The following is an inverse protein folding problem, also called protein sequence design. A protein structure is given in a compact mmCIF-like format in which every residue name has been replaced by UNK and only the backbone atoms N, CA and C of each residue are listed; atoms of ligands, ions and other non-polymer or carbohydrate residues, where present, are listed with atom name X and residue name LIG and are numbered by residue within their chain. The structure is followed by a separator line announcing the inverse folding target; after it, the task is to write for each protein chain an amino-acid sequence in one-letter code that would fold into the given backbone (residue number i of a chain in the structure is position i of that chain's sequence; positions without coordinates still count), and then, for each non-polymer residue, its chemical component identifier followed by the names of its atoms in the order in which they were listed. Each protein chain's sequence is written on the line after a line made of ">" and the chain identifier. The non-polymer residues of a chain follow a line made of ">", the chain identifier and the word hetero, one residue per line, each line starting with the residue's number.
data_IF_404037629418
#
_entry.id   IF_404037629418
#
_cell.length_a   1.000
_cell.length_b   1.000
_cell.length_c   1.000
_cell.angle_alpha   90.00
_cell.angle_beta   90.00
_cell.angle_gamma   90.00
#
_symmetry.space_group_name_H-M   'P 1'
#
loop_
_entity.id
_entity.type
_entity.pdbx_description
1 polymer ?
#
# COMPACT_ATOMS: atom_id res chain seq x y z
N UNK A 1 -3.33 0.51 6.33
CA UNK A 1 -3.39 0.46 7.60
C UNK A 1 -3.40 0.29 9.04
N UNK A 2 -3.77 1.31 9.46
CA UNK A 2 -4.03 1.57 10.81
C UNK A 2 -5.75 2.00 10.98
N UNK A 3 -6.24 1.14 10.25
CA UNK A 3 -7.80 1.30 9.81
C UNK A 3 -8.70 0.33 11.69
N UNK A 4 -7.89 -0.86 11.53
CA UNK A 4 -7.96 -1.62 12.53
C UNK A 4 -8.51 -1.07 13.75
N UNK A 5 -7.62 -0.04 14.35
CA UNK A 5 -7.80 1.00 15.32
C UNK A 5 -9.08 1.93 15.34
N UNK A 6 -9.26 2.33 14.24
CA UNK A 6 -10.59 3.37 13.84
C UNK A 6 -11.86 2.45 13.91
N UNK A 7 -11.55 1.00 13.37
CA UNK A 7 -12.86 0.08 13.56
C UNK A 7 -12.79 -0.39 15.44
N UNK A 8 -11.80 -0.63 16.32
CA UNK A 8 -12.48 -0.50 17.23
C UNK A 8 -12.94 0.49 18.19
N UNK A 9 -12.21 1.58 17.66
CA UNK A 9 -13.24 2.93 18.59
C UNK A 9 -14.40 2.49 18.09
N UNK A 10 -14.97 2.50 16.37
CA UNK A 10 -15.91 2.94 16.60
C UNK A 10 -16.87 2.01 16.70
N UNK A 11 -16.75 0.75 17.29
CA UNK A 11 -17.36 -0.58 17.61
C UNK A 11 -17.64 -0.19 19.60
N UNK A 12 -16.61 0.62 19.91
CA UNK A 12 -16.54 0.72 21.28
C UNK A 12 -17.16 2.60 22.11
N UNK A 13 -16.50 3.59 20.97
CA UNK A 13 -16.72 4.68 21.69
C UNK A 13 -18.06 5.79 20.78
N UNK A 14 -18.33 5.50 19.52
CA UNK A 14 -18.91 6.14 18.74
C UNK A 14 -20.23 5.23 18.47
N UNK A 15 -21.30 6.18 18.62
CA UNK A 15 -22.63 5.59 18.56
C UNK A 15 -23.13 5.72 17.04
N UNK A 16 -22.76 5.64 15.94
CA UNK A 16 -23.01 5.30 14.69
C UNK A 16 -24.69 4.90 14.93
N UNK A 17 -25.12 5.66 13.61
CA UNK A 17 -26.44 4.85 13.09
C UNK A 17 -26.57 4.26 12.44
N UNK A 18 -27.06 2.77 12.16
CA UNK A 18 -26.80 1.80 11.22
C UNK A 18 -26.23 0.66 12.06
N UNK A 19 -25.92 -0.41 11.00
CA UNK A 19 -25.29 -1.91 11.39
C UNK A 19 -23.98 -1.93 11.69
N UNK A 20 -23.59 -1.96 12.74
CA UNK A 20 -21.85 -1.83 13.16
C UNK A 20 -21.14 -2.97 12.46
N UNK A 21 -21.80 -4.07 12.37
CA UNK A 21 -21.02 -5.60 11.82
C UNK A 21 -20.86 -4.69 10.46
N UNK A 22 -20.95 -3.40 9.88
CA UNK A 22 -20.83 -3.17 8.52
C UNK A 22 -19.40 -2.37 8.69
N UNK A 23 -18.76 -2.07 9.86
CA UNK A 23 -17.57 -1.16 10.05
C UNK A 23 -16.47 -1.90 9.27
N UNK A 24 -16.97 -3.09 9.26
CA UNK A 24 -15.15 -3.61 8.46
C UNK A 24 -15.47 -3.79 7.22
N UNK A 25 -16.56 -2.93 6.69
CA UNK A 25 -16.61 -2.81 5.06
C UNK A 25 -15.88 -1.54 4.56
N UNK A 26 -15.85 -0.55 5.70
CA UNK A 26 -14.88 0.49 5.11
C UNK A 26 -13.36 0.52 4.97
N UNK A 27 -12.82 -1.05 5.54
CA UNK A 27 -11.42 -1.19 5.39
C UNK A 27 -11.28 -1.95 4.01
N UNK A 28 -11.99 -2.66 3.68
CA UNK A 28 -12.18 -3.67 2.72
C UNK A 28 -12.23 -3.22 1.53
N UNK A 29 -13.19 -1.92 1.23
CA UNK A 29 -13.76 -0.98 0.44
C UNK A 29 -12.47 -0.03 -0.04
N UNK A 30 -12.07 0.51 0.82
CA UNK A 30 -10.83 0.58 0.87
C UNK A 30 -9.39 0.46 -0.09
N UNK A 31 -9.48 -1.19 0.57
CA UNK A 31 -8.40 -2.19 -0.63
C UNK A 31 -8.60 -1.91 -1.27
N UNK A 32 -9.91 -2.65 -1.65
CA UNK A 32 -10.80 -2.68 -3.07
C UNK A 32 -10.90 -1.43 -4.53
N UNK A 33 -10.63 -0.39 -3.63
CA UNK A 33 -11.04 1.08 -4.57
C UNK A 33 -9.57 1.26 -4.74
N UNK A 34 -8.54 0.92 -3.25
CA UNK A 34 -7.04 1.30 -4.09
C UNK A 34 -6.86 0.55 -5.17
N UNK A 35 -7.11 -0.78 -4.98
CA UNK A 35 -6.26 -1.73 -6.03
C UNK A 35 -7.01 -1.95 -7.03
N UNK A 36 -7.90 -1.43 -7.44
CA UNK A 36 -9.00 -1.32 -8.62
C UNK A 36 -8.40 -0.18 -9.37
N UNK A 37 -8.77 0.90 -8.59
CA UNK A 37 -7.90 2.24 -9.30
C UNK A 37 -6.70 2.18 -10.12
N UNK A 38 -5.29 1.52 -9.21
CA UNK A 38 -4.17 1.43 -9.63
C UNK A 38 -3.78 1.44 -11.43
N UNK A 39 -4.51 -0.27 -11.59
CA UNK A 39 -3.77 -0.30 -12.77
C UNK A 39 -4.70 0.50 -13.83
N UNK A 40 -5.68 0.86 -13.73
CA UNK A 40 -5.92 2.15 -14.65
C UNK A 40 -5.25 3.26 -14.82
N UNK A 41 -4.90 4.30 -13.49
CA UNK A 41 -4.32 5.41 -13.08
C UNK A 41 -2.59 4.81 -13.69
N UNK A 42 -2.31 3.90 -13.58
CA UNK A 42 -0.89 3.59 -14.26
C UNK A 42 -0.91 3.69 -15.99
N UNK A 43 -1.47 2.94 -16.57
CA UNK A 43 -2.65 2.78 -17.86
C UNK A 43 -2.52 4.09 -18.44
N UNK A 44 -3.12 5.39 -17.50
CA UNK A 44 -3.73 6.64 -17.76
C UNK A 44 -2.66 7.07 -18.08
N UNK A 45 -1.90 7.28 -16.65
CA UNK A 45 -0.39 8.04 -16.70
C UNK A 45 0.83 7.78 -16.92
N UNK A 46 1.05 6.28 -18.02
CA UNK A 46 1.88 6.13 -18.52
C UNK A 46 2.08 6.59 -19.73
N UNK A 47 1.11 6.74 -20.58
CA UNK A 47 0.87 7.34 -21.96
C UNK A 47 0.76 8.96 -21.89
N UNK A 48 -0.65 8.86 -22.25
CA UNK A 48 -1.55 10.48 -22.53
C UNK A 48 -1.49 11.33 -21.82
N UNK A 49 -1.19 11.03 -19.81
CA UNK A 49 -1.56 12.24 -19.30
C UNK A 49 0.43 12.54 -18.50
N UNK A 50 0.58 11.86 -18.83
CA UNK A 50 2.33 11.86 -17.76
C UNK A 50 2.54 13.22 -17.52
N UNK A 51 2.25 14.44 -18.54
CA UNK A 51 2.68 15.56 -18.03
C UNK A 51 1.54 15.99 -16.91
N UNK A 52 0.65 15.37 -16.52
CA UNK A 52 -0.03 15.98 -15.50
C UNK A 52 -0.04 15.38 -14.33
N UNK A 53 1.00 14.31 -14.04
CA UNK A 53 1.12 13.35 -13.13
C UNK A 53 1.40 14.84 -11.86
N UNK A 54 1.90 15.71 -11.64
CA UNK A 54 2.04 16.61 -10.42
C UNK A 54 -0.03 16.81 -9.95
N UNK A 55 -0.05 17.82 -11.20
CA UNK A 55 -1.44 18.13 -11.07
C UNK A 55 -2.32 17.00 -10.47
N UNK A 56 -2.10 15.37 -11.27
CA UNK A 56 -2.75 14.64 -10.27
C UNK A 56 -2.29 14.23 -9.08
N UNK A 57 -1.19 14.64 -8.65
CA UNK A 57 -0.70 14.37 -6.94
C UNK A 57 -1.31 15.19 -6.44
N UNK A 58 -1.24 16.40 -6.66
CA UNK A 58 -2.11 17.45 -6.10
C UNK A 58 -3.76 17.13 -5.58
N UNK A 59 -4.06 17.50 -6.84
CA UNK A 59 -5.96 16.70 -6.66
C UNK A 59 -5.79 16.01 -5.94
N UNK A 60 -4.92 14.79 -5.84
CA UNK A 60 -5.20 13.73 -5.10
C UNK A 60 -5.19 13.55 -3.70
N UNK A 61 -3.98 14.39 -3.58
CA UNK A 61 -4.00 14.92 -1.83
C UNK A 61 -5.32 16.28 -1.82
N UNK A 62 -5.51 16.63 -2.47
CA UNK A 62 -6.88 17.91 -2.19
C UNK A 62 -7.84 16.79 -1.75
N UNK A 63 -8.14 15.52 -2.48
CA UNK A 63 -9.53 15.07 -2.46
C UNK A 63 -9.32 13.67 -1.09
N UNK A 64 -8.28 13.37 -0.88
CA UNK A 64 -7.66 12.90 0.05
C UNK A 64 -8.50 13.47 1.48
N UNK A 65 -7.59 15.11 1.88
CA UNK A 65 -7.70 15.76 2.88
C UNK A 65 -9.33 15.75 2.61
N UNK A 66 -10.07 16.21 1.80
CA UNK A 66 -11.42 16.57 1.61
C UNK A 66 -12.00 15.85 2.31
N UNK A 67 -11.89 14.53 1.93
CA UNK A 67 -12.36 12.98 2.42
C UNK A 67 -12.46 12.87 3.91
N UNK A 68 -10.95 13.25 4.64
CA UNK A 68 -11.02 13.23 6.09
C UNK A 68 -11.81 14.09 6.75
N UNK A 69 -11.96 15.29 6.03
CA UNK A 69 -12.33 16.63 6.30
C UNK A 69 -13.99 16.20 6.71
N UNK A 70 -14.49 15.75 5.52
CA UNK A 70 -16.31 15.08 5.39
C UNK A 70 -16.72 14.17 6.60
N UNK A 71 -15.37 13.28 6.98
CA UNK A 71 -15.48 12.06 7.33
C UNK A 71 -15.81 12.59 8.94
N UNK A 72 -14.90 13.60 9.35
CA UNK A 72 -15.12 14.14 10.75
C UNK A 72 -16.83 14.66 11.38
N UNK A 73 -17.36 14.95 10.25
CA UNK A 73 -19.00 15.10 10.28
C UNK A 73 -19.96 14.04 10.17
N UNK A 74 -19.08 12.85 9.83
CA UNK A 74 -20.33 11.73 9.68
C UNK A 74 -21.07 11.12 10.47
N UNK A 75 -22.33 11.10 10.64
CA UNK A 75 -22.59 10.08 11.74
C UNK A 75 -23.51 9.22 11.48
N UNK A 76 -23.42 8.14 10.08
CA UNK A 76 -23.86 6.98 9.57
C UNK A 76 -22.71 6.23 8.87
N UNK A 77 -22.67 4.70 9.45
CA UNK A 77 -21.50 4.11 8.65
C UNK A 77 -21.39 3.74 7.16
N UNK A 78 -22.12 4.41 6.24
CA UNK A 78 -22.25 4.69 4.82
C UNK A 78 -21.32 5.71 4.46
N UNK A 79 -21.77 6.53 5.25
CA UNK A 79 -20.86 8.48 5.84
C UNK A 79 -19.87 7.79 5.22
N UNK A 80 -18.77 7.10 5.96
CA UNK A 80 -17.77 6.82 6.52
C UNK A 80 -17.53 5.69 4.94
N UNK A 81 -17.84 4.50 5.23
CA UNK A 81 -17.67 4.04 3.66
C UNK A 81 -17.41 4.76 2.47
N UNK A 82 -18.36 6.06 2.36
CA UNK A 82 -18.34 6.69 0.75
C UNK A 82 -16.69 8.05 0.87
N UNK A 83 -16.38 8.38 2.44
CA UNK A 83 -15.83 9.04 2.54
C UNK A 83 -14.42 8.59 2.71
N UNK A 84 -14.08 7.60 3.53
CA UNK A 84 -12.73 7.30 4.02
C UNK A 84 -12.59 6.13 3.10
N UNK A 85 -13.48 4.95 2.92
CA UNK A 85 -13.59 3.72 1.77
C UNK A 85 -13.38 4.04 0.56
N UNK A 86 -14.32 5.17 -0.13
CA UNK A 86 -14.01 5.62 -1.54
C UNK A 86 -13.02 6.45 -2.24
N UNK A 87 -13.58 7.81 -1.34
CA UNK A 87 -13.03 9.15 -1.62
C UNK A 87 -11.65 9.34 -1.55
N UNK A 88 -11.29 8.62 0.27
CA UNK A 88 -9.53 9.06 0.77
C UNK A 88 -8.88 7.89 -0.11
N UNK A 89 -9.98 6.33 -0.99
CA UNK A 89 -8.71 5.48 -1.46
C UNK A 89 -8.25 5.90 -2.39
N UNK A 90 -9.39 6.18 -3.54
CA UNK A 90 -9.33 7.01 -4.60
C UNK A 90 -8.30 7.72 -4.28
N UNK A 91 -8.37 8.90 -4.11
CA UNK A 91 -7.20 9.89 -3.71
C UNK A 91 -6.01 10.02 -3.40
N UNK A 92 -5.50 9.08 -2.77
CA UNK A 92 -4.76 7.84 -2.29
C UNK A 92 -3.72 7.38 -3.15
N UNK A 93 -4.70 6.42 -4.09
CA UNK A 93 -4.19 6.32 -5.61
C UNK A 93 -4.08 7.19 -6.31
N UNK A 94 -4.32 8.49 -6.38
CA UNK A 94 -3.66 9.36 -7.71
C UNK A 94 -2.64 9.99 -7.45
N UNK A 95 -2.39 10.01 -5.80
CA UNK A 95 -1.24 10.42 -5.23
C UNK A 95 0.21 9.00 -5.49
N UNK A 96 -0.69 8.28 -4.91
CA UNK A 96 0.75 7.22 -5.32
C UNK A 96 1.12 6.62 -6.29
N UNK A 97 0.02 6.47 -7.70
CA UNK A 97 0.04 6.00 -8.95
C UNK A 97 1.54 6.77 -9.89
N UNK A 98 1.49 7.89 -9.76
CA UNK A 98 2.28 8.60 -10.19
C UNK A 98 3.78 8.91 -9.67
N UNK A 99 3.81 8.57 -8.20
CA UNK A 99 4.86 8.77 -7.46
C UNK A 99 5.45 7.15 -7.92
N UNK A 100 4.72 5.80 -8.43
CA UNK A 100 5.37 4.81 -8.88
C UNK A 100 6.11 4.44 -9.89
N UNK A 101 5.20 5.05 -10.59
CA UNK A 101 5.72 5.00 -12.27
C UNK A 101 7.14 6.20 -12.48
N UNK A 102 6.97 7.08 -11.73
CA UNK A 102 8.39 7.72 -11.48
C UNK A 102 9.26 7.06 -11.15
N UNK A 103 9.31 6.59 -9.55
CA UNK A 103 10.50 5.50 -9.43
C UNK A 103 10.88 4.57 -10.24
N UNK A 104 9.72 3.83 -10.85
CA UNK A 104 10.38 2.93 -12.13
C UNK A 104 11.44 3.28 -13.13
N UNK A 105 11.04 4.70 -13.53
CA UNK A 105 11.66 5.64 -14.28
C UNK A 105 12.64 5.88 -13.97
N UNK A 106 13.52 6.48 -12.86
CA UNK A 106 14.54 6.56 -12.14
C UNK A 106 15.42 5.27 -12.43
N UNK A 107 14.61 4.38 -12.27
CA UNK A 107 15.58 3.00 -11.47
C UNK A 107 15.31 1.85 -12.77
N UNK A 108 15.53 2.37 -13.87
CA UNK A 108 15.70 1.53 -14.97
C UNK A 108 15.56 -0.02 -15.03
N UNK A 109 16.47 -1.03 -14.32
CA UNK A 109 16.91 -2.11 -14.46
C UNK A 109 18.20 -2.45 -13.16
N UNK A 110 19.09 -1.96 -12.76
CA UNK A 110 19.61 -2.13 -11.77
C UNK A 110 18.99 -1.44 -10.50
N UNK A 111 18.85 -2.18 -9.14
CA UNK A 111 18.73 -1.75 -8.01
C UNK A 111 16.76 -1.76 -7.99
N UNK A 112 15.96 -1.65 -9.16
CA UNK A 112 14.82 -1.61 -8.72
C UNK A 112 14.25 -1.59 -8.26
N UNK A 113 14.38 -3.35 -7.89
CA UNK A 113 13.64 -4.09 -6.91
C UNK A 113 13.74 -3.17 -5.34
N UNK A 114 15.17 -3.34 -5.43
CA UNK A 114 15.72 -2.58 -3.74
C UNK A 114 15.15 -1.06 -3.62
N UNK A 115 15.10 -0.20 -4.56
CA UNK A 115 14.21 0.79 -4.73
C UNK A 115 12.65 1.00 -4.66
N UNK A 116 12.30 -0.28 -5.18
CA UNK A 116 10.57 -0.09 -4.53
C UNK A 116 10.57 -0.74 -3.11
N UNK A 117 11.37 -1.91 -2.99
CA UNK A 117 11.67 -2.73 -1.32
C UNK A 117 11.83 -1.21 -0.26
N UNK A 118 12.76 -0.36 -0.46
CA UNK A 118 12.85 0.73 0.39
C UNK A 118 11.84 1.56 0.76
N UNK A 119 11.08 1.61 -0.76
CA UNK A 119 9.62 2.62 -0.32
C UNK A 119 8.52 1.89 -0.09
N UNK A 120 8.45 0.86 -0.39
CA UNK A 120 7.28 -0.01 0.72
C UNK A 120 7.79 -0.45 2.33
N UNK A 121 9.36 -0.19 2.37
CA UNK A 121 9.44 -0.35 4.10
C UNK A 121 9.33 0.82 4.85
N UNK A 122 9.06 2.22 4.32
CA UNK A 122 8.55 3.30 4.25
C UNK A 122 6.85 3.40 5.03
N UNK A 123 6.59 2.44 3.92
CA UNK A 123 4.94 2.40 4.82
C UNK A 123 4.55 1.14 5.76
N UNK A 124 5.97 0.43 5.63
CA UNK A 124 5.73 -0.13 7.24
C UNK A 124 6.16 0.56 8.50
N UNK A 125 7.26 1.49 8.52
CA UNK A 125 7.67 2.90 9.19
C UNK A 125 6.24 3.02 9.63
N UNK A 126 5.35 3.80 8.84
CA UNK A 126 4.02 4.64 9.38
C UNK A 126 3.71 3.66 9.97
N UNK A 127 3.10 2.28 9.23
CA UNK A 127 2.57 1.02 9.95
C UNK A 127 2.58 0.72 11.37
N UNK A 128 4.08 1.28 11.22
CA UNK A 128 4.34 0.70 12.93
C UNK A 128 4.18 1.73 14.27
N UNK A 129 4.00 3.18 13.20
CA UNK A 129 4.11 4.90 14.19
C UNK A 129 2.58 4.90 14.54
N UNK A 130 1.62 4.57 13.57
CA UNK A 130 0.38 5.09 13.13
C UNK A 130 -0.39 4.77 14.21
N UNK A 131 -0.16 3.57 14.50
CA UNK A 131 -1.17 2.79 15.47
C UNK A 131 -1.19 3.25 17.30
N UNK A 132 0.20 3.55 17.50
CA UNK A 132 0.05 4.71 18.91
C UNK A 132 -0.31 5.82 18.67
N UNK A 133 0.24 6.63 17.56
CA UNK A 133 0.01 8.00 17.24
C UNK A 133 -1.84 8.12 17.17
N UNK A 134 -2.81 7.39 16.62
CA UNK A 134 -3.81 7.12 16.71
C UNK A 134 -4.66 6.59 17.78
N UNK A 135 -3.75 5.66 18.87
CA UNK A 135 -4.79 5.37 19.84
C UNK A 135 -4.54 6.57 20.82
N UNK A 136 -3.33 7.13 20.94
CA UNK A 136 -3.11 8.26 22.03
C UNK A 136 -3.96 9.62 21.40
N UNK A 137 -4.06 10.15 20.12
CA UNK A 137 -5.09 11.21 19.87
C UNK A 137 -6.52 10.68 19.85
N UNK A 138 -7.05 9.56 19.83
CA UNK A 138 -8.30 9.33 19.94
C UNK A 138 -8.39 9.44 21.63
N UNK A 139 -7.53 8.81 22.54
CA UNK A 139 -7.92 8.52 23.82
C UNK A 139 -7.51 10.24 24.53
N UNK A 140 -7.02 11.28 23.90
CA UNK A 140 -7.08 12.70 24.60
C UNK A 140 -8.03 13.73 23.70
N UNK A 141 -8.58 13.56 22.18
CA UNK A 141 -9.38 13.67 21.60
C UNK A 141 -10.46 13.35 21.08
N UNK A 142 -11.31 13.81 20.44
CA UNK A 142 -12.64 13.14 20.03
C UNK A 142 -12.60 12.86 18.68
N UNK A 143 -13.15 11.89 17.86
CA UNK A 143 -12.96 11.34 16.84
C UNK A 143 -12.59 12.24 15.29
N UNK A 144 -13.37 13.58 15.52
CA UNK A 144 -13.61 14.50 14.50
C UNK A 144 -12.48 15.30 14.72
N UNK A 145 -11.80 15.11 15.95
CA UNK A 145 -10.43 16.32 15.78
C UNK A 145 -9.45 15.27 15.27
N UNK A 146 -9.39 14.01 16.03
CA UNK A 146 -8.07 13.47 15.29
C UNK A 146 -8.43 13.01 13.85
N UNK A 147 -8.88 13.15 12.90
CA UNK A 147 -9.39 12.42 11.98
C UNK A 147 -8.86 14.18 11.52
N UNK A 148 -9.72 15.23 11.62
CA UNK A 148 -8.77 16.58 11.27
C UNK A 148 -7.08 16.70 11.43
N UNK A 149 -6.95 16.75 12.39
CA UNK A 149 -5.64 16.46 12.47
C UNK A 149 -4.53 15.49 11.95
N UNK A 150 -5.27 14.26 11.33
CA UNK A 150 -4.72 13.51 10.43
C UNK A 150 -5.00 13.72 9.13
N UNK A 151 -5.90 14.85 8.99
CA UNK A 151 -5.96 15.32 7.36
C UNK A 151 -4.76 16.59 7.11
N UNK A 152 -4.41 16.97 8.37
CA UNK A 152 -3.42 17.94 8.11
C UNK A 152 -2.15 17.51 7.73
N UNK A 153 -2.12 16.52 8.48
CA UNK A 153 -0.67 15.46 8.59
C UNK A 153 -0.22 15.19 6.70
N UNK A 154 -1.53 14.31 6.43
CA UNK A 154 -1.30 14.50 4.95
C UNK A 154 -1.13 15.59 3.73
N UNK A 155 -1.82 16.40 4.13
CA UNK A 155 -1.81 17.35 3.31
C UNK A 155 -0.04 17.57 3.45
N UNK A 156 0.55 17.94 5.13
CA UNK A 156 1.87 18.32 4.76
C UNK A 156 3.04 17.49 4.17
N UNK A 157 2.43 16.55 4.72
CA UNK A 157 3.49 15.40 3.92
C UNK A 157 3.37 15.58 2.71
N UNK A 158 2.15 15.19 1.86
CA UNK A 158 2.07 14.93 0.81
C UNK A 158 2.58 16.48 -0.29
N UNK A 159 2.24 17.25 -0.05
CA UNK A 159 2.65 18.74 -0.35
C UNK A 159 4.42 18.92 -0.35
N UNK A 160 4.85 18.49 0.65
CA UNK A 160 6.44 18.11 0.56
C UNK A 160 6.93 17.65 -0.17
N UNK A 161 6.14 16.40 -0.21
CA UNK A 161 7.02 15.27 -1.06
C UNK A 161 6.24 15.49 -2.48
N UNK A 162 5.21 15.73 -2.61
CA UNK A 162 5.04 16.47 -4.93
C UNK A 162 6.46 17.44 -4.73
N UNK A 163 6.76 18.71 -4.05
CA UNK A 163 7.50 19.44 -4.65
C UNK A 163 8.71 19.06 -4.34
N UNK A 164 9.31 17.54 -3.69
CA UNK A 164 10.60 17.08 -3.63
C UNK A 164 10.72 16.16 -5.20
N UNK A 165 9.92 15.58 -5.47
CA UNK A 165 10.03 14.89 -6.76
C UNK A 165 9.91 15.53 -8.02
N UNK A 166 11.32 15.51 -8.58
CA UNK A 166 12.03 16.03 -10.32
C UNK A 166 10.99 15.68 -11.14
N UNK A 167 10.33 16.32 -12.06
CA UNK A 167 10.09 15.99 -12.85
C UNK A 167 11.75 15.45 -13.59
N UNK A 168 10.91 14.11 -14.26
CA UNK A 168 11.95 13.41 -15.09
C UNK A 168 11.87 13.73 -16.25
N UNK A 169 12.93 13.93 -17.52
CA UNK A 169 12.85 14.37 -18.83
C UNK A 169 11.96 13.64 -19.33
N UNK A 170 12.20 11.84 -19.63
CA UNK A 170 11.08 11.44 -20.39
C UNK A 170 9.66 11.27 -20.27
N UNK A 171 9.13 12.71 -19.15
CA UNK A 171 7.86 12.78 -19.04
C UNK A 171 7.29 14.08 -20.12
N UNK A 172 8.47 14.49 -20.28
CA UNK A 172 8.21 15.19 -21.76
C UNK A 172 8.05 14.56 -23.20
N UNK A 173 7.00 15.02 -23.89
CA UNK A 173 6.05 14.78 -24.97
C UNK A 173 8.06 14.33 -25.60
N UNK A 174 7.87 13.07 -26.38
CA UNK A 174 9.15 12.65 -27.32
C UNK A 174 9.51 13.62 -28.66
N UNK A 175 8.42 14.64 -28.83
CA UNK A 175 8.89 15.73 -29.87
C UNK A 175 10.03 16.54 -29.12
N UNK A 176 10.35 16.74 -28.23
CA UNK A 176 11.36 17.48 -27.59
C UNK A 176 12.33 17.09 -27.14
N UNK A 177 12.56 15.65 -27.04
CA UNK A 177 13.53 14.84 -27.23
C UNK A 177 14.29 14.49 -27.89
N UNK A 178 13.53 14.77 -29.28
CA UNK A 178 14.33 14.88 -30.93
C UNK A 178 14.35 15.83 -31.31
N UNK A 179 14.54 16.90 -30.40
CA UNK A 179 15.21 18.24 -30.71
C UNK A 179 16.25 17.68 -30.28
N UNK A 180 16.24 17.79 -29.20
CA UNK A 180 17.75 17.71 -28.10
C UNK A 180 18.87 16.64 -28.76
N UNK A 181 17.76 15.43 -29.09
CA UNK A 181 19.28 13.85 -29.14
C UNK A 181 19.00 14.49 -30.94
N UNK A 182 18.82 14.89 -31.79
CA UNK A 182 19.31 15.61 -33.20
C UNK A 182 20.26 16.69 -33.55
N UNK A 183 20.67 16.91 -32.39
CA UNK A 183 21.69 17.98 -32.09
C UNK A 183 23.30 17.39 -31.94
N UNK A 184 23.35 16.03 -31.45
CA UNK A 184 24.59 15.26 -31.26
C UNK A 184 25.02 13.95 -32.04
N UNK A 185 24.27 13.23 -32.61
CA UNK A 185 24.54 11.69 -33.32
C UNK A 185 23.74 11.28 -34.67
N UNK A 186 24.76 11.59 -35.92
CA UNK A 186 24.72 11.06 -36.82
C UNK A 186 24.24 9.54 -37.06
N UNK A 187 23.63 8.44 -36.61
CA UNK A 187 23.76 7.29 -36.48
C UNK A 187 22.35 7.19 -36.42
N UNK A 188 21.80 6.20 -37.59
CA UNK A 188 21.09 5.14 -37.83
C UNK A 188 19.82 4.67 -36.45
N UNK A 189 19.16 5.88 -36.15
CA UNK A 189 17.94 5.73 -35.36
C UNK A 189 16.72 5.14 -35.92
N UNK A 190 16.51 3.76 -35.86
CA UNK A 190 15.63 3.36 -36.22
C UNK A 190 14.13 3.75 -35.78
N UNK A 191 12.72 3.88 -36.31
CA UNK A 191 11.92 4.66 -35.54
C UNK A 191 10.97 4.41 -33.93
N UNK A 192 10.56 4.86 -32.93
CA UNK A 192 10.72 5.57 -32.16
C UNK A 192 9.19 3.97 -31.82
N UNK A 193 10.21 2.69 -31.17
CA UNK A 193 8.93 1.79 -30.73
C UNK A 193 8.01 2.35 -29.98
N UNK A 194 6.74 2.63 -30.56
CA UNK A 194 5.54 2.67 -30.07
C UNK A 194 5.12 1.84 -28.80
N UNK A 195 5.14 1.53 -27.94
CA UNK A 195 4.97 0.77 -26.92
C UNK A 195 3.59 0.44 -27.20
N UNK A 196 3.12 -0.69 -28.17
CA UNK A 196 1.36 -1.23 -27.92
C UNK A 196 1.62 -1.51 -26.82
N UNK A 197 0.28 -1.66 -26.20
CA UNK A 197 -0.06 -3.30 -25.29
C UNK A 197 0.44 -4.35 -25.94
N UNK A 198 0.92 -4.93 -25.63
CA UNK A 198 1.43 -5.97 -25.95
C UNK A 198 0.27 -7.21 -25.66
N UNK A 199 -1.07 -7.07 -26.51
CA UNK A 199 -2.10 -8.14 -26.48
C UNK A 199 -1.62 -9.65 -26.57
N UNK A 200 -0.69 -9.71 -27.72
CA UNK A 200 -0.04 -10.78 -27.53
C UNK A 200 -0.06 -11.81 -26.27
N UNK A 201 0.98 -10.63 -25.42
CA UNK A 201 1.40 -11.02 -23.89
C UNK A 201 0.18 -11.89 -23.48
N UNK A 202 -1.19 -11.46 -23.29
CA UNK A 202 -2.49 -11.69 -22.57
C UNK A 202 -2.70 -13.02 -23.09
N UNK A 203 -2.21 -13.82 -24.30
CA UNK A 203 -2.33 -15.33 -24.69
C UNK A 203 -1.83 -16.37 -23.73
N UNK A 204 -0.75 -15.60 -23.51
CA UNK A 204 0.23 -16.61 -22.18
C UNK A 204 -0.73 -16.66 -21.24
N UNK A 205 -0.90 -18.43 -21.07
CA UNK A 205 -1.13 -18.85 -19.71
C UNK A 205 -0.81 -18.18 -18.41
N UNK A 206 0.85 -18.17 -18.79
CA UNK A 206 1.28 -17.64 -17.35
C UNK A 206 1.55 -16.59 -16.62
N UNK A 207 0.59 -15.84 -17.42
CA UNK A 207 -0.41 -14.03 -17.05
C UNK A 207 -0.87 -14.44 -15.67
N UNK A 208 -2.30 -15.26 -16.42
CA UNK A 208 -2.95 -15.67 -15.91
C UNK A 208 -2.86 -16.48 -14.52
N UNK A 209 -2.29 -17.44 -14.55
CA UNK A 209 -1.35 -17.71 -13.04
C UNK A 209 -0.71 -16.95 -12.42
N UNK A 210 -0.10 -15.99 -12.68
CA UNK A 210 1.11 -15.02 -11.74
C UNK A 210 -0.18 -14.28 -11.65
N UNK A 211 -1.52 -13.65 -12.31
CA UNK A 211 -2.34 -12.77 -11.45
C UNK A 211 -3.13 -13.27 -10.32
N UNK A 212 -3.95 -14.69 -10.64
CA UNK A 212 -4.14 -15.28 -9.68
C UNK A 212 -3.45 -15.44 -8.39
N UNK A 213 -1.88 -16.03 -8.79
CA UNK A 213 -1.36 -16.29 -7.38
C UNK A 213 -0.95 -14.93 -6.55
N UNK A 214 -0.77 -13.88 -7.30
CA UNK A 214 -0.93 -11.85 -6.83
C UNK A 214 -2.26 -11.91 -6.04
N UNK A 215 -3.51 -12.22 -6.58
CA UNK A 215 -4.73 -11.91 -5.89
C UNK A 215 -4.62 -12.71 -4.90
N UNK A 216 -4.86 -14.19 -4.92
CA UNK A 216 -4.87 -14.75 -3.52
C UNK A 216 -3.87 -14.60 -2.37
N UNK A 217 -2.38 -13.91 -2.89
CA UNK A 217 -1.18 -13.80 -2.05
C UNK A 217 -1.99 -12.31 -1.19
N UNK A 218 -2.60 -11.79 -2.01
CA UNK A 218 -2.45 -9.44 -1.53
C UNK A 218 -3.87 -10.30 -0.49
N UNK A 219 -4.88 -10.95 -0.90
CA UNK A 219 -6.57 -11.19 0.10
C UNK A 219 -5.98 -11.92 1.31
N UNK A 220 -4.93 -13.35 0.91
CA UNK A 220 -3.81 -13.77 2.29
C UNK A 220 -2.99 -12.23 3.20
N UNK A 221 -3.11 -11.22 2.52
CA UNK A 221 -1.99 -10.57 3.07
C UNK A 221 -2.73 -9.43 3.98
N UNK A 222 -3.86 -9.29 3.52
CA UNK A 222 -5.38 -7.88 3.72
C UNK A 222 -5.36 -8.55 5.13
N UNK A 223 -5.97 -9.49 5.19
CA UNK A 223 -6.82 -10.04 6.47
C UNK A 223 -5.88 -9.98 7.70
N UNK A 224 -4.58 -10.56 7.35
CA UNK A 224 -4.27 -9.75 8.68
C UNK A 224 -3.85 -8.74 9.25
N UNK A 225 -3.80 -7.70 8.41
CA UNK A 225 -3.07 -6.38 8.33
C UNK A 225 -5.01 -5.69 9.20
N UNK A 226 -5.56 -6.20 8.71
CA UNK A 226 -7.13 -5.37 8.89
C UNK A 226 -7.65 -6.04 10.39
N UNK A 227 -7.51 -7.45 10.62
CA UNK A 227 -8.33 -8.08 11.64
C UNK A 227 -7.40 -8.71 12.82
N UNK A 228 -6.20 -8.42 12.78
CA UNK A 228 -5.51 -8.65 13.64
C UNK A 228 -5.54 -8.40 15.20
N UNK A 229 -5.90 -7.37 15.19
CA UNK A 229 -6.35 -6.08 16.30
C UNK A 229 -7.57 -6.20 16.70
N UNK A 230 -8.52 -6.43 15.96
CA UNK A 230 -9.80 -6.94 16.58
C UNK A 230 -10.06 -8.47 16.80
N UNK A 231 -9.44 -9.24 16.33
CA UNK A 231 -8.98 -10.93 17.01
C UNK A 231 -8.29 -11.01 18.41
N UNK A 232 -7.77 -9.89 18.26
CA UNK A 232 -6.58 -9.53 19.32
C UNK A 232 -7.41 -9.42 20.86
N UNK A 233 -8.17 -8.48 20.68
CA UNK A 233 -8.97 -8.00 21.64
C UNK A 233 -10.44 -8.76 21.61
N UNK A 234 -11.30 -9.15 20.55
CA UNK A 234 -12.52 -10.17 20.99
C UNK A 234 -12.25 -11.54 21.09
N UNK A 235 -11.58 -11.92 20.20
CA UNK A 235 -11.85 -13.25 20.24
C UNK A 235 -10.54 -14.23 21.55
N UNK A 236 -8.94 -13.23 21.05
CA UNK A 236 -7.68 -13.43 22.52
C UNK A 236 -8.41 -12.98 23.55
N UNK A 237 -8.98 -11.93 23.76
CA UNK A 237 -9.39 -10.89 24.78
C UNK A 237 -8.41 -10.41 25.69
N UNK A 238 -7.25 -10.20 25.14
CA UNK A 238 -5.84 -9.56 25.08
C UNK A 238 -6.19 -7.96 25.40
N UNK A 239 -5.54 -7.44 26.34
CA UNK A 239 -5.70 -5.93 26.48
C UNK A 239 -5.26 -5.32 25.14
N UNK A 240 -6.11 -3.66 25.30
CA UNK A 240 -6.08 -3.03 24.18
C UNK A 240 -4.21 -2.62 23.82
N UNK A 241 -3.67 -2.64 24.81
CA UNK A 241 -1.88 -2.36 24.40
C UNK A 241 -1.39 -3.29 23.82
N UNK A 242 -1.83 -4.61 24.30
CA UNK A 242 -1.39 -5.77 23.76
C UNK A 242 -1.72 -5.54 22.19
N UNK A 243 -3.05 -5.65 21.20
CA UNK A 243 -3.21 -5.72 20.53
C UNK A 243 -2.89 -4.98 19.35
N UNK A 244 -2.46 -3.89 20.35
CA UNK A 244 -1.22 -2.24 19.46
C UNK A 244 -0.27 -3.10 19.36
N UNK A 245 0.49 -3.10 20.04
CA UNK A 245 1.87 -3.98 20.20
C UNK A 245 2.20 -4.90 19.40
N UNK A 246 1.01 -5.80 18.98
CA UNK A 246 1.05 -7.21 17.70
C UNK A 246 0.78 -6.00 16.50
N UNK A 247 0.23 -5.16 16.31
CA UNK A 247 -0.24 -5.11 14.81
C UNK A 247 0.85 -4.24 14.63
N UNK A 248 1.71 -3.17 15.29
CA UNK A 248 3.17 -2.83 15.26
C UNK A 248 4.17 -3.82 15.18
N UNK A 249 4.59 -5.04 15.88
CA UNK A 249 4.99 -6.10 15.87
C UNK A 249 5.11 -6.60 14.26
N UNK A 250 3.78 -6.73 13.67
CA UNK A 250 3.47 -7.06 11.93
C UNK A 250 4.16 -6.59 11.41
N UNK A 251 4.39 -4.89 11.37
CA UNK A 251 4.89 -3.88 10.37
C UNK A 251 6.07 -3.89 10.67
N UNK A 252 7.34 -4.03 12.01
CA UNK A 252 8.32 -3.95 12.26
C UNK A 252 9.37 -4.78 10.95
N UNK A 253 9.47 -6.33 11.13
CA UNK A 253 9.82 -6.75 10.54
C UNK A 253 9.92 -6.66 8.92
N UNK A 254 8.57 -5.99 8.53
CA UNK A 254 8.45 -5.86 7.07
C UNK A 254 9.17 -4.41 6.53
N UNK A 255 10.02 -3.78 7.77
CA UNK A 255 11.05 -2.53 7.34
C UNK A 255 11.99 -3.12 6.75
N UNK A 256 12.68 -4.48 7.48
CA UNK A 256 13.79 -4.93 7.17
C UNK A 256 13.33 -5.55 6.03
N UNK A 257 12.75 -6.67 5.86
CA UNK A 257 12.30 -7.43 5.11
C UNK A 257 11.72 -7.00 3.36
N UNK A 258 11.00 -6.13 3.41
CA UNK A 258 11.17 -5.46 1.70
C UNK A 258 12.10 -4.74 1.24
N UNK A 259 13.73 -4.59 1.79
CA UNK A 259 14.53 -4.00 1.19
C UNK A 259 15.50 -5.42 1.36
N UNK A 260 15.56 -6.23 2.41
CA UNK A 260 15.88 -7.48 1.89
C UNK A 260 15.73 -8.50 1.34
N UNK A 261 14.45 -8.70 0.63
CA UNK A 261 13.91 -9.37 -0.19
C UNK A 261 14.32 -8.54 -2.08
N UNK A 262 14.01 -7.44 -1.87
CA UNK A 262 14.12 -5.78 -2.53
C UNK A 262 15.91 -6.66 -3.30
N UNK A 263 16.91 -6.61 -2.42
CA UNK A 263 17.95 -7.00 -2.64
C UNK A 263 18.24 -7.92 -3.33
N UNK A 264 17.77 -8.99 -2.46
CA UNK A 264 17.94 -10.65 -2.74
C UNK A 264 17.59 -10.56 -4.32
N UNK A 265 16.36 -9.93 -5.13
CA UNK A 265 15.89 -10.38 -6.03
C UNK A 265 16.75 -9.35 -6.91
N UNK A 266 17.18 -8.16 -6.92
CA UNK A 266 18.35 -7.91 -7.85
C UNK A 266 19.27 -8.34 -7.95
N UNK A 267 20.29 -8.90 -7.09
CA UNK A 267 21.40 -9.43 -6.75
C UNK A 267 21.80 -10.09 -7.72
N UNK A 268 22.43 -9.87 -8.84
CA UNK A 268 23.00 -11.09 -10.26
C UNK A 268 23.86 -12.23 -10.05
N UNK A 269 24.39 -11.94 -8.61
CA UNK A 269 25.58 -13.34 -7.97
C UNK A 269 24.37 -13.82 -7.22
N UNK A 270 23.19 -13.86 -7.11
CA UNK A 270 22.08 -14.79 -6.18
C UNK A 270 21.83 -15.70 -7.15
N UNK A 271 21.69 -17.02 -6.34
CA UNK A 271 21.21 -18.15 -6.96
C UNK A 271 19.76 -18.03 -7.33
N UNK A 272 19.09 -17.50 -6.50
CA UNK A 272 17.68 -17.30 -6.47
C UNK A 272 17.60 -16.43 -7.78
N UNK A 273 16.14 -16.50 -8.44
CA UNK A 273 15.67 -16.12 -8.98
C UNK A 273 14.84 -14.98 -8.50
N UNK A 274 13.97 -13.90 -8.94
CA UNK A 274 12.78 -13.23 -8.35
C UNK A 274 12.19 -14.21 -8.00
N UNK A 275 11.29 -14.95 -9.11
CA UNK A 275 10.06 -15.96 -8.56
C UNK A 275 10.55 -17.11 -7.17
N UNK A 276 11.23 -17.70 -7.22
CA UNK A 276 12.15 -18.29 -6.27
C UNK A 276 12.05 -17.48 -5.08
N UNK A 277 12.52 -16.12 -4.76
CA UNK A 277 12.19 -15.25 -3.79
C UNK A 277 10.75 -15.43 -3.54
N UNK A 278 9.74 -14.53 -4.49
CA UNK A 278 8.52 -14.86 -4.28
C UNK A 278 7.58 -15.83 -3.73
N UNK A 279 8.19 -17.25 -4.29
CA UNK A 279 7.59 -18.36 -3.63
C UNK A 279 7.81 -18.73 -2.70
N UNK A 280 8.96 -18.77 -2.13
CA UNK A 280 10.05 -18.94 -0.61
C UNK A 280 8.71 -17.78 0.32
N UNK A 281 8.70 -16.55 -0.25
CA UNK A 281 8.21 -15.48 0.74
C UNK A 281 6.46 -16.30 1.07
N UNK A 282 5.99 -16.33 -0.12
CA UNK A 282 4.49 -16.81 0.19
C UNK A 282 4.23 -18.03 0.39
N UNK A 283 5.02 -19.47 0.48
CA UNK A 283 4.94 -20.26 1.43
C UNK A 283 5.31 -20.04 3.09
N UNK A 284 6.17 -19.27 3.32
CA UNK A 284 6.53 -19.22 4.56
C UNK A 284 5.44 -18.20 4.99
N UNK A 285 4.87 -17.28 4.74
CA UNK A 285 3.87 -16.77 5.37
C UNK A 285 2.56 -17.34 5.32
N UNK A 286 2.10 -18.40 4.03
CA UNK A 286 1.09 -18.82 4.67
C UNK A 286 1.08 -19.96 5.01
N UNK A 287 2.57 -20.82 5.94
CA UNK A 287 2.69 -21.70 6.26
C UNK A 287 2.59 -21.09 8.06
N UNK A 288 2.96 -19.75 8.14
CA UNK A 288 2.92 -19.38 9.53
C UNK A 288 1.42 -18.61 9.25
N UNK A 289 0.64 -18.48 8.68
CA UNK A 289 -0.63 -18.30 8.88
C UNK A 289 -1.08 -19.39 9.53
N UNK A 290 -1.32 -20.41 9.15
CA UNK A 290 -2.34 -21.95 9.08
C UNK A 290 -1.72 -22.25 10.72
N UNK A 291 0.09 -21.98 10.87
CA UNK A 291 0.72 -23.03 12.25
C UNK A 291 0.23 -22.44 12.99
N UNK A 292 0.78 -20.39 13.46
CA UNK A 292 0.87 -19.78 14.46
C UNK A 292 -0.70 -19.12 14.92
N UNK A 293 -1.54 -18.66 13.21
CA UNK A 293 -2.89 -18.07 13.93
C UNK A 293 -3.74 -18.80 13.83
N UNK A 294 -4.24 -20.30 12.34
CA UNK A 294 -5.08 -20.85 12.31
C UNK A 294 -4.90 -21.79 13.50
N UNK A 295 -4.34 -22.30 13.99
CA UNK A 295 -3.84 -23.76 14.84
C UNK A 295 -4.28 -23.25 16.20
N UNK A 296 -3.71 -21.49 16.53
CA UNK A 296 -3.83 -21.13 17.95
C UNK A 296 -5.16 -20.98 18.79
N UNK A 297 -5.64 -22.46 19.00
CA UNK A 297 -7.16 -22.76 19.27
C UNK A 297 -7.42 -21.52 21.10
N UNK A 298 -5.92 -21.55 21.51
CA UNK A 298 -6.04 -20.78 22.94
C UNK A 298 -5.73 -19.08 22.96
N UNK A 299 -5.81 -18.87 21.65
CA UNK A 299 -5.96 -17.27 21.63
C UNK A 299 -3.85 -16.72 22.62
N UNK A 300 -3.15 -17.60 22.75
CA UNK A 300 -2.02 -17.30 22.96
C UNK A 300 -0.97 -15.98 22.84
N UNK A 301 -1.18 -15.23 23.76
CA UNK A 301 -0.33 -13.74 23.01
C UNK A 301 1.32 -14.49 22.31
N UNK A 302 1.84 -15.49 23.16
CA UNK A 302 3.45 -15.18 22.23
C UNK A 302 3.01 -16.13 21.04
N UNK A 303 2.43 -16.84 20.29
CA UNK A 303 1.80 -17.34 19.26
C UNK A 303 1.44 -16.08 18.57
N UNK A 304 0.76 -15.63 19.03
CA UNK A 304 0.51 -14.24 17.99
C UNK A 304 1.30 -13.37 17.99
N UNK A 305 2.53 -13.06 18.75
CA UNK A 305 3.88 -12.54 18.91
C UNK A 305 4.48 -13.15 17.24
N UNK A 306 4.83 -14.36 17.56
CA UNK A 306 5.82 -15.18 16.78
C UNK A 306 4.86 -15.17 15.52
N UNK A 307 3.64 -15.31 15.20
CA UNK A 307 2.90 -15.42 14.19
C UNK A 307 2.97 -13.80 13.27
N UNK A 308 2.71 -12.75 14.48
CA UNK A 308 2.61 -11.35 14.07
C UNK A 308 4.60 -10.67 13.18
N UNK A 309 5.92 -11.56 13.79
CA UNK A 309 6.89 -11.41 13.45
C UNK A 309 7.26 -11.99 11.97
N UNK A 310 7.37 -12.93 12.38
CA UNK A 310 7.23 -14.21 10.91
C UNK A 310 6.59 -13.86 9.81
N UNK A 311 5.21 -13.55 10.13
CA UNK A 311 4.33 -13.04 9.10
C UNK A 311 4.64 -11.96 8.56
N UNK A 312 5.21 -11.43 8.80
CA UNK A 312 5.13 -9.19 8.64
C UNK A 312 6.85 -9.11 8.24
N UNK A 313 7.54 -10.86 8.25
CA UNK A 313 9.00 -11.00 7.56
C UNK A 313 8.71 -11.36 6.45
N UNK A 314 8.47 -12.31 6.14
CA UNK A 314 8.11 -13.25 4.95
C UNK A 314 6.84 -12.76 4.02
N UNK A 315 5.88 -12.28 4.59
CA UNK A 315 5.06 -11.74 3.70
C UNK A 315 4.97 -10.53 2.86
N UNK A 316 6.44 -9.98 3.46
CA UNK A 316 6.49 -8.50 2.68
C UNK A 316 7.23 -9.56 0.88
N UNK A 317 7.99 -10.08 1.00
CA UNK A 317 8.66 -10.74 -0.19
C UNK A 317 7.90 -10.48 -1.43
N UNK A 318 6.76 -10.81 -1.84
CA UNK A 318 6.60 -11.11 -3.02
C UNK A 318 6.05 -9.62 -3.97
N UNK A 319 5.97 -8.75 -3.02
CA UNK A 319 5.30 -6.82 -3.56
C UNK A 319 6.67 -6.47 -3.82
N UNK A 320 7.85 -7.24 -3.61
CA UNK A 320 9.31 -6.30 -3.44
C UNK A 320 10.08 -7.01 -4.59
N UNK A 321 9.44 -7.93 -4.94
CA UNK A 321 10.19 -8.82 -6.37
C UNK A 321 9.31 -8.52 -7.23
#
# INVERSE_FOLDING_TARGET
>A
MSYGIFQEYYLTHQTLSGNYDLTGIIGMTSNGVMYLSMPLLFALFTKRWAKFRQTAMLSGTILACLSFLLSSFSTQVWHLVATQGVLACFGSALVFSPMTLSLGEWYKTDHRALAYGVTLSCKNIVGSVCPFLFSSLLGRYKFSSTVRIWALIIAGTSLFTIFLIPTHPSALPAAVSDLTEGANEGGDAGPPRSRKIPWPSLRHGTIYIYSIAIILQSAAYGIPQTYLNTYASEVALLSHTSAIILLTLFNIPGIASFSFFGYLSDNKHSTFSATTVACISAMSSGLSAILLWGLNTQGSLATLILFSITFGFFAGGYSAT
#
